data_IF_417458547943
#
_entry.id   IF_417458547943
#
_cell.length_a   1.000
_cell.length_b   1.000
_cell.length_c   1.000
_cell.angle_alpha   90.00
_cell.angle_beta   90.00
_cell.angle_gamma   90.00
#
_symmetry.space_group_name_H-M   'P 1'
#
loop_
_entity.id
_entity.type
_entity.pdbx_description
1 polymer ?
#
# COMPACT_ATOMS: atom_id res chain seq x y z
N UNK A 1 11.78 -8.46 8.84
CA UNK A 1 10.80 -7.76 9.06
C UNK A 1 9.22 -8.36 8.66
N UNK A 2 8.72 -7.70 9.50
CA UNK A 2 7.39 -7.66 9.14
C UNK A 2 6.39 -6.98 8.72
N UNK A 3 5.25 -6.96 7.85
CA UNK A 3 4.56 -6.15 7.31
C UNK A 3 2.83 -6.10 7.65
N UNK A 4 2.86 -5.35 8.74
CA UNK A 4 1.08 -5.81 9.37
C UNK A 4 0.10 -4.55 8.32
N UNK A 5 -0.29 -5.65 7.74
CA UNK A 5 -1.34 -4.37 6.51
C UNK A 5 -2.68 -5.45 6.47
N UNK A 6 -3.78 -4.95 6.47
CA UNK A 6 -4.73 -5.43 5.61
C UNK A 6 -4.53 -5.38 4.38
N UNK A 7 -5.11 -6.49 3.20
CA UNK A 7 -5.21 -6.71 2.20
C UNK A 7 -6.36 -6.18 1.48
N UNK A 8 -6.75 -5.28 1.25
CA UNK A 8 -8.19 -4.85 0.64
C UNK A 8 -8.43 -4.81 -1.00
N UNK A 9 -9.38 -5.87 -1.15
CA UNK A 9 -9.70 -5.76 -2.87
C UNK A 9 -10.10 -4.26 -3.62
N UNK A 10 -9.54 -3.78 -4.82
CA UNK A 10 -9.90 -3.25 -4.99
C UNK A 10 -10.86 -2.92 -6.58
N UNK A 11 -12.16 -3.29 -5.90
CA UNK A 11 -13.49 -3.38 -6.78
C UNK A 11 -13.63 -2.31 -8.02
N UNK A 12 -13.56 -1.40 -7.65
CA UNK A 12 -13.34 -0.23 -8.65
C UNK A 12 -12.22 -0.35 -9.69
N UNK A 13 -11.09 -0.36 -9.45
CA UNK A 13 -10.09 -0.52 -10.25
C UNK A 13 -9.57 -1.79 -10.90
N UNK A 14 -10.46 -2.63 -10.06
CA UNK A 14 -10.21 -4.67 -11.05
C UNK A 14 -11.25 -4.48 -11.99
N UNK A 15 -12.15 -3.77 -11.65
CA UNK A 15 -13.46 -3.48 -12.68
C UNK A 15 -13.12 -2.55 -13.94
N UNK A 16 -12.32 -1.27 -13.44
CA UNK A 16 -11.97 -0.93 -14.84
C UNK A 16 -10.86 -1.40 -15.31
N UNK A 17 -10.05 -1.39 -14.77
CA UNK A 17 -8.35 -2.27 -16.05
C UNK A 17 -9.02 -3.79 -16.32
N UNK A 18 -9.52 -4.57 -15.97
CA UNK A 18 -9.69 -5.67 -15.95
C UNK A 18 -8.60 -6.53 -15.07
N UNK A 19 -7.87 -6.08 -14.33
CA UNK A 19 -6.74 -6.10 -13.17
C UNK A 19 -7.28 -6.71 -11.89
N UNK A 20 -6.82 -8.35 -11.70
CA UNK A 20 -7.54 -8.52 -9.95
C UNK A 20 -6.56 -7.45 -9.00
N UNK A 21 -6.86 -6.42 -8.34
CA UNK A 21 -6.10 -5.66 -7.43
C UNK A 21 -6.02 -5.66 -6.63
N UNK A 22 -5.20 -5.60 -5.29
CA UNK A 22 -5.15 -5.17 -3.44
C UNK A 22 -4.65 -3.82 -3.81
N UNK A 23 -5.09 -3.28 -2.36
CA UNK A 23 -4.57 -2.31 -1.47
C UNK A 23 -4.21 -2.56 -0.39
N UNK A 24 -3.27 -2.25 0.01
CA UNK A 24 -2.26 -2.69 1.43
C UNK A 24 -2.61 -1.33 2.19
N UNK A 25 -4.00 -1.52 3.65
CA UNK A 25 -3.49 -0.63 4.54
C UNK A 25 -3.02 -0.88 5.73
N UNK A 26 -2.32 0.11 6.17
CA UNK A 26 -0.99 -0.12 7.63
C UNK A 26 -2.51 -0.18 8.60
N UNK A 27 -2.65 -1.59 9.86
CA UNK A 27 -3.04 -1.59 10.58
C UNK A 27 -2.22 -2.24 11.11
N UNK A 28 -2.22 -1.49 13.30
CA UNK A 28 -1.95 -1.74 14.06
C UNK A 28 -2.20 -3.03 15.09
N UNK A 29 -2.74 -3.40 14.42
CA UNK A 29 -3.95 -4.99 14.31
C UNK A 29 -4.25 -5.74 13.51
N UNK A 30 -3.20 -5.71 12.31
CA UNK A 30 -3.22 -6.37 11.34
C UNK A 30 -2.51 -7.70 11.77
N UNK A 31 -2.59 -9.10 11.15
CA UNK A 31 -1.65 -10.06 11.46
C UNK A 31 -0.64 -9.62 10.35
N UNK A 32 0.81 -9.89 10.14
CA UNK A 32 1.58 -10.08 9.40
C UNK A 32 1.73 -10.65 7.95
N UNK A 33 1.58 -9.90 6.97
CA UNK A 33 1.39 -10.14 5.68
C UNK A 33 2.02 -11.32 5.20
N UNK A 34 1.74 -12.44 4.91
CA UNK A 34 2.37 -13.60 3.77
C UNK A 34 2.41 -13.65 2.29
N UNK A 35 3.06 -14.06 1.78
CA UNK A 35 3.36 -14.17 0.04
C UNK A 35 2.10 -14.65 -0.03
N UNK A 36 1.22 -15.73 0.05
CA UNK A 36 0.40 -16.57 -0.06
C UNK A 36 -0.73 -15.65 -0.32
N UNK A 37 -0.92 -14.65 0.69
CA UNK A 37 -2.39 -13.76 0.85
C UNK A 37 -2.18 -12.67 -0.40
N UNK A 38 -1.21 -12.34 -0.83
CA UNK A 38 -0.77 -11.61 -1.78
C UNK A 38 -1.33 -12.57 -3.24
N UNK A 39 -1.06 -13.65 -3.69
CA UNK A 39 -1.47 -14.63 -4.48
C UNK A 39 -2.67 -14.52 -5.59
N UNK A 40 -3.67 -14.20 -4.91
CA UNK A 40 -4.98 -14.04 -5.65
C UNK A 40 -5.31 -12.63 -6.57
N UNK A 41 -4.15 -11.70 -6.55
CA UNK A 41 -4.34 -10.40 -6.81
C UNK A 41 -2.76 -10.37 -8.16
N UNK A 42 -3.40 -10.08 -8.93
CA UNK A 42 -2.12 -9.79 -10.16
C UNK A 42 -1.54 -8.49 -9.63
N UNK A 43 -2.12 -7.76 -9.10
CA UNK A 43 -1.14 -6.26 -8.48
C UNK A 43 -1.96 -5.77 -7.31
N UNK A 44 -0.65 -5.83 -6.42
CA UNK A 44 -0.77 -4.71 -4.98
C UNK A 44 -0.53 -3.98 -5.01
N UNK A 45 -1.18 -2.77 -4.74
CA UNK A 45 -0.30 -1.77 -4.33
C UNK A 45 -0.58 -1.12 -2.54
N UNK A 46 0.41 -0.39 -2.44
CA UNK A 46 0.30 -0.43 -1.38
C UNK A 46 1.50 1.32 -1.00
N UNK A 47 0.42 2.06 -0.02
CA UNK A 47 0.92 3.74 -0.13
C UNK A 47 1.49 4.00 1.27
N UNK A 48 3.04 3.62 1.47
CA UNK A 48 3.63 4.56 2.90
C UNK A 48 3.72 5.98 2.90
N UNK A 49 4.12 6.25 4.18
CA UNK A 49 4.54 7.93 4.58
C UNK A 49 6.05 7.52 4.35
N UNK A 50 6.61 8.76 3.82
CA UNK A 50 8.03 8.61 3.44
C UNK A 50 8.95 8.86 4.46
N UNK A 51 9.82 7.95 4.75
CA UNK A 51 10.83 8.02 5.49
C UNK A 51 10.55 7.11 6.82
N UNK A 52 9.57 6.37 6.27
CA UNK A 52 9.50 4.52 6.91
C UNK A 52 10.21 3.43 6.07
N UNK A 53 11.18 3.81 6.40
CA UNK A 53 12.36 2.89 5.82
C UNK A 53 11.92 1.70 6.20
N UNK A 54 11.99 0.75 7.26
CA UNK A 54 11.76 -0.20 7.22
C UNK A 54 10.41 -1.13 7.21
N UNK A 55 9.32 -0.39 6.92
CA UNK A 55 8.20 -0.70 5.61
C UNK A 55 8.69 -1.17 4.62
N UNK A 56 9.54 -0.15 3.59
CA UNK A 56 10.04 -0.58 2.43
C UNK A 56 10.77 -1.31 2.27
N UNK A 57 11.43 -2.24 3.32
CA UNK A 57 12.59 -2.77 3.38
C UNK A 57 11.56 -4.10 3.38
N UNK A 58 10.87 -4.34 3.87
CA UNK A 58 9.48 -5.20 4.65
C UNK A 58 8.83 -5.50 2.54
N UNK A 59 8.08 -4.46 2.22
CA UNK A 59 7.50 -4.73 0.92
C UNK A 59 8.50 -5.18 -0.47
N UNK A 60 10.02 -4.98 -0.02
CA UNK A 60 10.47 -5.12 -1.10
C UNK A 60 10.77 -6.59 -1.01
N UNK A 61 10.88 -7.23 -0.02
CA UNK A 61 11.07 -9.33 0.14
C UNK A 61 9.84 -9.55 -0.56
N UNK A 62 8.91 -8.95 -0.43
CA UNK A 62 7.51 -9.38 -1.01
C UNK A 62 7.92 -9.00 -2.71
N UNK A 63 8.55 -8.34 -3.24
CA UNK A 63 9.06 -7.69 -4.54
C UNK A 63 8.33 -6.54 -4.97
N UNK A 64 7.55 -6.06 -4.15
CA UNK A 64 7.02 -4.63 -4.30
C UNK A 64 8.12 -3.78 -4.86
N UNK A 65 7.98 -2.68 -5.39
CA UNK A 65 8.85 -1.33 -6.08
C UNK A 65 8.17 -0.47 -6.00
N UNK A 66 9.22 0.67 -6.13
CA UNK A 66 8.68 2.09 -6.00
C UNK A 66 7.80 2.32 -7.46
N UNK A 67 6.60 2.70 -6.92
CA UNK A 67 6.05 3.30 -8.39
C UNK A 67 6.20 4.97 -8.56
N UNK A 68 5.65 5.80 -7.23
CA UNK A 68 6.27 7.28 -7.69
C UNK A 68 5.69 7.59 -6.32
N UNK A 69 6.18 8.82 -5.97
CA UNK A 69 6.47 9.36 -4.71
C UNK A 69 5.20 10.74 -4.97
N UNK A 70 4.57 11.02 -3.82
CA UNK A 70 3.37 11.84 -3.62
C UNK A 70 4.29 12.61 -2.25
N UNK A 71 4.31 14.04 -2.67
CA UNK A 71 4.50 15.34 -1.66
C UNK A 71 2.90 16.07 -1.74
N UNK A 72 1.91 16.02 -0.79
CA UNK A 72 0.78 16.50 -0.16
C UNK A 72 1.09 18.36 0.48
N UNK A 73 0.65 18.81 -0.17
CA UNK A 73 1.02 20.65 0.15
C UNK A 73 -0.65 21.18 0.13
N UNK A 74 -0.23 21.95 1.50
CA UNK A 74 -1.30 22.94 1.77
C UNK A 74 -0.92 24.23 1.62
N UNK A 75 -1.91 24.99 1.27
CA UNK A 75 -1.79 26.81 1.30
C UNK A 75 -2.10 27.19 2.72
N UNK A 76 -1.41 27.59 3.54
CA UNK A 76 -2.07 28.15 5.03
C UNK A 76 -2.99 29.42 4.54
N UNK A 77 -4.15 29.21 5.01
CA UNK A 77 -5.53 30.43 4.53
C UNK A 77 -5.07 31.56 6.08
N UNK A 78 -5.14 32.48 5.60
CA UNK A 78 -5.03 33.61 6.29
C UNK A 78 -5.85 33.00 7.11
N UNK A 79 -5.89 33.29 8.93
CA UNK A 79 -6.70 33.08 9.61
C UNK A 79 -7.57 34.82 9.83
N UNK A 80 -8.67 34.56 9.79
CA UNK A 80 -9.49 35.82 9.77
C UNK A 80 -9.88 36.32 11.57
#
# INVERSE_FOLDING_TARGET
>A
MSVDENIEAFGGESAFFALASAKLVWDARAAPVQAADLQPYALGQAKLVAGRLGLSDGWALFGFQLGEGEGDLARGWPAS
#
